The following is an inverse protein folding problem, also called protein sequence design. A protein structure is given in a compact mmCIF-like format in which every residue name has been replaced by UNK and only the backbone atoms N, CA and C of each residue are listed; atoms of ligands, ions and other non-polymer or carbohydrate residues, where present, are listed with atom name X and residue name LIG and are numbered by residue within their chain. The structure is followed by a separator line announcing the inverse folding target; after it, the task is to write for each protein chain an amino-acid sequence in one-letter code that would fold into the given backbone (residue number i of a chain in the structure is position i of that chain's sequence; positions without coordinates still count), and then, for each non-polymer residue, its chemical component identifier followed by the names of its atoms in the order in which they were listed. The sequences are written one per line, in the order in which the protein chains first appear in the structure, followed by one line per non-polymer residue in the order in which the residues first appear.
data_IF_996804615406
#
_entry.id   IF_996804615406
#
_cell.length_a   1.000
_cell.length_b   1.000
_cell.length_c   1.000
_cell.angle_alpha   90.00
_cell.angle_beta   90.00
_cell.angle_gamma   90.00
#
_symmetry.space_group_name_H-M   'P 1'
#
loop_
_entity.id
_entity.type
_entity.pdbx_description
1 polymer ?
#
# COMPACT_ATOMS: atom_id res chain seq x y z
N UNK A 1 30.87 1.28 -7.15
CA UNK A 1 30.63 1.83 -7.92
C UNK A 1 29.12 2.24 -8.22
N UNK A 2 28.32 2.82 -7.82
CA UNK A 2 26.98 2.72 -7.63
C UNK A 2 26.63 3.44 -9.57
N UNK A 3 25.68 1.91 -10.50
CA UNK A 3 25.20 2.48 -11.47
C UNK A 3 23.75 3.52 -11.21
N UNK A 4 24.02 4.60 -10.94
CA UNK A 4 22.62 5.49 -10.92
C UNK A 4 21.53 5.31 -12.44
N UNK A 5 20.71 4.48 -12.11
CA UNK A 5 19.73 4.33 -13.24
C UNK A 5 19.32 5.65 -13.69
N UNK A 6 18.70 5.87 -14.93
CA UNK A 6 18.60 7.50 -15.24
C UNK A 6 16.70 6.83 -15.41
N UNK A 7 16.17 7.28 -14.34
CA UNK A 7 14.86 6.95 -14.36
C UNK A 7 14.32 7.93 -15.38
N UNK A 8 13.44 7.50 -16.16
CA UNK A 8 12.64 8.04 -17.17
C UNK A 8 12.18 9.93 -17.40
N UNK A 9 12.92 10.71 -17.46
CA UNK A 9 12.33 11.93 -17.56
C UNK A 9 11.67 12.75 -19.04
N UNK A 10 10.28 12.98 -19.30
CA UNK A 10 9.50 12.34 -18.18
C UNK A 10 8.76 11.37 -17.99
N UNK A 11 8.09 11.01 -16.74
CA UNK A 11 7.31 9.54 -16.56
C UNK A 11 6.76 9.49 -17.73
N UNK A 12 6.79 7.67 -18.53
CA UNK A 12 5.81 7.25 -19.37
C UNK A 12 4.78 7.67 -19.32
N UNK A 13 3.94 8.31 -19.65
CA UNK A 13 2.18 7.86 -19.62
C UNK A 13 1.69 6.47 -20.48
N UNK A 14 1.01 5.91 -19.84
CA UNK A 14 0.05 5.24 -19.92
C UNK A 14 -1.50 5.48 -20.16
N UNK A 15 -1.94 6.30 -20.58
CA UNK A 15 -3.26 7.25 -20.46
C UNK A 15 -4.45 5.71 -20.38
N UNK A 16 -4.02 4.49 -21.01
CA UNK A 16 -5.66 3.22 -21.13
C UNK A 16 -5.29 2.56 -20.20
N UNK A 17 -4.00 2.51 -19.02
CA UNK A 17 -3.91 1.07 -18.34
C UNK A 17 -5.01 1.23 -17.49
N UNK A 18 -5.97 0.74 -16.96
CA UNK A 18 -7.04 0.77 -15.76
C UNK A 18 -6.80 -0.11 -14.55
N UNK A 19 -6.32 -1.05 -15.01
CA UNK A 19 -5.53 -1.95 -14.09
C UNK A 19 -3.89 -2.44 -13.80
N UNK A 20 -3.09 -2.02 -13.06
CA UNK A 20 -2.26 -2.26 -12.84
C UNK A 20 -1.40 -3.35 -11.33
N UNK A 21 -0.61 -4.83 -12.19
CA UNK A 21 -0.58 -5.56 -11.08
C UNK A 21 1.01 -5.67 -10.91
N UNK A 22 1.37 -5.33 -9.65
CA UNK A 22 2.91 -5.40 -9.28
C UNK A 22 3.25 -6.95 -8.75
N UNK A 23 4.12 -7.54 -9.07
CA UNK A 23 4.75 -8.78 -8.20
C UNK A 23 5.73 -8.82 -7.81
N UNK A 24 6.09 -8.26 -6.59
CA UNK A 24 7.06 -8.08 -5.50
C UNK A 24 8.56 -9.20 -5.06
N UNK A 25 9.27 -9.32 -5.80
CA UNK A 25 10.45 -10.74 -5.16
C UNK A 25 11.13 -10.19 -4.58
N UNK A 26 11.84 -10.99 -3.61
CA UNK A 26 12.82 -10.93 -2.93
C UNK A 26 13.89 -11.35 -3.98
N UNK A 27 15.42 -10.32 -3.81
CA UNK A 27 16.49 -10.43 -5.29
C UNK A 27 16.79 -10.49 -4.47
N UNK A 28 18.24 -11.70 -4.63
CA UNK A 28 19.65 -11.72 -3.17
C UNK A 28 20.53 -10.82 -3.41
N UNK A 29 20.46 -9.93 -4.26
CA UNK A 29 21.08 -8.88 -4.75
C UNK A 29 20.75 -7.47 -3.88
N UNK A 30 21.54 -6.63 -3.22
CA UNK A 30 21.42 -5.36 -2.90
C UNK A 30 21.06 -4.49 -4.06
N UNK A 31 20.10 -4.91 -4.31
CA UNK A 31 19.99 -3.71 -6.28
C UNK A 31 19.52 -2.14 -5.29
N UNK A 32 20.30 -1.43 -5.43
CA UNK A 32 19.61 0.14 -5.55
C UNK A 32 18.95 0.79 -5.40
N UNK A 33 18.49 -0.25 -6.61
CA UNK A 33 16.80 0.73 -7.01
C UNK A 33 15.54 -0.47 -6.91
N UNK A 34 14.68 -0.90 -5.88
CA UNK A 34 13.37 -1.32 -5.53
C UNK A 34 13.13 -1.05 -7.16
N UNK A 35 13.09 -2.39 -7.68
CA UNK A 35 11.41 -2.60 -8.99
C UNK A 35 10.52 -1.58 -8.51
N UNK A 36 10.12 -1.51 -7.55
CA UNK A 36 8.37 -0.47 -7.19
C UNK A 36 8.94 0.86 -7.07
N UNK A 37 9.92 1.18 -6.83
CA UNK A 37 10.36 2.43 -6.92
C UNK A 37 10.35 2.73 -8.24
N UNK A 38 10.95 1.88 -9.24
CA UNK A 38 11.40 2.43 -10.59
C UNK A 38 10.17 2.49 -10.99
N UNK A 39 9.42 1.76 -10.92
CA UNK A 39 8.05 1.57 -11.68
C UNK A 39 7.15 2.98 -11.08
N UNK A 40 7.10 2.68 -9.65
CA UNK A 40 6.22 4.39 -9.10
C UNK A 40 6.88 5.41 -9.78
N UNK A 41 8.29 5.67 -10.10
CA UNK A 41 9.10 6.84 -10.56
C UNK A 41 8.69 7.12 -11.92
N UNK A 42 8.56 5.85 -12.73
CA UNK A 42 8.56 5.70 -13.96
C UNK A 42 7.65 5.65 -14.74
N UNK A 43 6.10 6.05 -14.75
CA UNK A 43 4.75 5.55 -14.98
C UNK A 43 3.92 6.86 -14.62
N UNK A 44 2.88 6.89 -15.20
CA UNK A 44 1.67 7.75 -14.73
C UNK A 44 0.49 6.97 -16.14
N UNK A 45 -0.50 6.76 -14.68
CA UNK A 45 -1.60 6.48 -15.29
C UNK A 45 -3.04 6.39 -14.69
N UNK A 46 -3.34 7.85 -15.88
CA UNK A 46 -4.38 8.49 -15.14
C UNK A 46 -5.55 7.70 -15.58
N UNK A 47 -5.98 7.07 -16.11
CA UNK A 47 -6.90 6.15 -15.90
C UNK A 47 -7.10 4.70 -15.22
N UNK A 48 -6.15 4.63 -14.24
CA UNK A 48 -5.86 3.39 -13.64
C UNK A 48 -7.27 3.54 -12.08
N UNK A 49 -7.66 2.47 -12.34
CA UNK A 49 -9.12 1.83 -11.53
C UNK A 49 -8.71 1.33 -10.21
N UNK A 50 -7.58 -0.06 -10.58
CA UNK A 50 -7.98 -0.78 -10.13
C UNK A 50 -6.05 -1.32 -9.75
N UNK A 51 -5.77 -1.04 -8.24
CA UNK A 51 -4.12 -1.42 -7.75
C UNK A 51 -3.83 -2.88 -7.20
N UNK A 52 -3.51 -3.67 -8.11
CA UNK A 52 -2.88 -4.80 -6.82
C UNK A 52 -1.21 -4.91 -6.49
N UNK A 53 -0.66 -5.77 -5.26
CA UNK A 53 0.69 -5.04 -4.93
C UNK A 53 0.71 -6.94 -3.73
N UNK A 54 1.48 -7.16 -4.44
CA UNK A 54 1.86 -8.52 -3.94
C UNK A 54 3.15 -9.23 -4.02
N UNK A 55 3.81 -9.54 -2.35
CA UNK A 55 5.15 -10.16 -2.86
C UNK A 55 5.11 -11.74 -2.81
N UNK A 56 5.94 -11.75 -3.60
CA UNK A 56 5.80 -13.33 -3.65
C UNK A 56 6.59 -14.32 -2.69
N UNK A 57 5.16 -15.17 -2.31
CA UNK A 57 4.83 -15.90 -1.35
C UNK A 57 6.30 -16.57 -1.05
N UNK A 58 7.08 -17.33 -1.88
CA UNK A 58 7.69 -17.90 -1.44
C UNK A 58 9.48 -17.41 -1.26
N UNK A 59 9.53 -16.18 -1.33
CA UNK A 59 10.73 -15.29 -0.74
C UNK A 59 10.98 -14.53 0.37
N UNK A 60 9.69 -14.09 0.90
CA UNK A 60 9.70 -13.78 2.33
C UNK A 60 10.15 -12.08 2.23
N UNK A 61 9.48 -11.16 1.22
CA UNK A 61 10.10 -9.90 0.38
C UNK A 61 9.96 -9.10 2.27
N UNK A 62 11.07 -8.60 2.10
CA UNK A 62 11.34 -8.04 3.25
C UNK A 62 11.68 -6.16 2.67
N UNK A 63 11.70 -6.02 2.11
CA UNK A 63 11.60 -4.48 1.56
C UNK A 63 11.07 -3.30 2.01
N UNK A 64 11.10 -2.29 2.71
CA UNK A 64 10.48 -1.48 3.05
C UNK A 64 9.26 -1.06 1.78
N UNK A 65 8.02 -0.50 1.86
CA UNK A 65 7.76 0.10 0.63
C UNK A 65 8.04 1.36 0.78
N UNK A 66 7.78 1.59 -0.46
CA UNK A 66 8.56 3.04 -1.43
C UNK A 66 7.58 4.03 -1.17
N UNK A 67 7.18 4.84 0.08
CA UNK A 67 6.25 5.52 0.14
C UNK A 67 6.55 6.79 -0.27
N UNK A 68 7.34 7.44 -0.67
CA UNK A 68 7.53 8.77 -1.76
C UNK A 68 7.56 8.67 -3.26
N UNK A 69 7.65 7.34 -3.75
CA UNK A 69 8.05 7.14 -4.70
C UNK A 69 6.47 6.21 -5.26
N UNK A 70 5.74 6.26 -4.38
CA UNK A 70 4.23 5.40 -4.19
C UNK A 70 2.95 6.65 -4.27
N UNK A 71 3.18 7.70 -3.28
CA UNK A 71 2.42 8.80 -2.89
C UNK A 71 3.01 9.44 -4.54
N UNK A 72 4.28 9.88 -5.30
CA UNK A 72 4.29 10.21 -6.60
C UNK A 72 3.69 10.22 -7.30
N UNK A 73 3.67 8.79 -7.59
CA UNK A 73 2.64 8.23 -8.70
C UNK A 73 1.07 8.36 -8.38
N UNK A 74 0.91 8.10 -7.26
CA UNK A 74 -0.82 8.72 -7.50
C UNK A 74 -1.06 10.02 -7.29
N UNK A 75 -0.46 10.78 -6.71
CA UNK A 75 -0.18 12.41 -7.09
C UNK A 75 -0.31 12.64 -8.74
N UNK A 76 1.15 12.24 -9.35
CA UNK A 76 0.98 12.30 -10.82
C UNK A 76 -0.11 11.84 -11.46
N UNK A 77 -0.40 10.71 -11.17
CA UNK A 77 -1.53 9.91 -12.39
C UNK A 77 -2.76 10.34 -12.55
N UNK A 78 -3.55 11.19 -10.85
CA UNK A 78 -4.43 11.77 -10.66
C UNK A 78 -5.38 10.67 -11.13
N UNK A 79 -5.35 9.84 -11.03
CA UNK A 79 -6.11 8.48 -11.22
C UNK A 79 -7.87 8.67 -10.56
N UNK A 80 -8.76 8.23 -10.43
CA UNK A 80 -9.81 7.52 -9.48
C UNK A 80 -9.46 6.39 -9.26
N UNK A 81 -9.23 5.67 -8.31
CA UNK A 81 -8.67 4.91 -7.75
C UNK A 81 -9.83 4.12 -7.04
N UNK A 82 -10.86 2.81 -7.38
CA UNK A 82 -11.32 2.20 -6.70
C UNK A 82 -11.16 0.97 -6.05
N UNK A 83 -10.25 0.38 -6.50
CA UNK A 83 -9.27 -0.87 -5.83
C UNK A 83 -8.04 -0.89 -5.36
N UNK A 84 -7.83 -1.38 -4.31
CA UNK A 84 -6.73 -1.62 -3.91
C UNK A 84 -6.37 -2.79 -3.47
N UNK A 85 -5.44 -3.23 -2.83
CA UNK A 85 -5.21 -4.80 -2.85
C UNK A 85 -4.08 -4.84 -2.52
N UNK A 86 -3.20 -4.92 -1.38
CA UNK A 86 -1.92 -4.89 -0.77
C UNK A 86 -1.54 -6.53 0.13
N UNK A 87 -0.90 -6.72 -0.50
CA UNK A 87 -0.67 -8.54 0.16
C UNK A 87 0.94 -8.44 0.31
N UNK A 88 1.11 -9.30 1.62
CA UNK A 88 2.32 -9.96 1.89
C UNK A 88 3.63 -8.56 2.15
N UNK A 89 3.32 -7.18 1.82
CA UNK A 89 4.11 -6.25 1.86
C UNK A 89 3.90 -5.49 3.20
N UNK A 90 5.51 -5.49 3.54
CA UNK A 90 5.96 -5.04 4.92
C UNK A 90 5.84 -3.45 4.53
N UNK A 91 3.98 -2.99 4.87
CA UNK A 91 4.15 -1.46 5.61
C UNK A 91 3.74 -1.15 6.71
N UNK A 92 4.34 0.12 7.33
CA UNK A 92 3.48 0.57 8.49
C UNK A 92 2.48 0.89 8.35
N UNK A 93 1.36 1.06 9.23
CA UNK A 93 -0.42 1.54 9.36
C UNK A 93 0.38 3.54 9.10
N UNK A 94 1.38 3.97 9.21
CA UNK A 94 1.18 5.36 8.93
C UNK A 94 1.39 5.36 7.54
N UNK A 95 1.98 4.63 6.81
CA UNK A 95 2.46 4.41 5.52
C UNK A 95 1.49 4.52 4.69
N UNK A 96 0.45 3.70 4.75
CA UNK A 96 -0.65 2.88 4.21
C UNK A 96 -1.89 4.36 4.80
N UNK A 97 -1.94 4.27 5.80
CA UNK A 97 -2.72 5.37 6.48
C UNK A 97 -2.60 6.80 5.42
N UNK A 98 -1.41 7.01 5.42
CA UNK A 98 -1.15 8.47 4.13
C UNK A 98 -1.50 8.30 2.62
N UNK A 99 -1.21 6.91 2.44
CA UNK A 99 -1.06 6.49 0.81
C UNK A 99 -2.51 6.43 0.53
N UNK A 100 -3.52 6.04 2.05
CA UNK A 100 -5.30 6.26 1.67
C UNK A 100 -5.83 7.55 1.62
N UNK A 101 -5.11 8.24 1.93
CA UNK A 101 -5.51 10.04 2.30
C UNK A 101 -5.52 10.48 0.52
N UNK A 102 -4.55 9.99 0.19
CA UNK A 102 -4.65 10.27 -1.39
C UNK A 102 -5.95 9.63 -2.10
N UNK A 103 -6.27 8.58 -1.89
CA UNK A 103 -7.38 7.77 -2.58
C UNK A 103 -9.02 7.70 -2.13
N UNK A 104 -9.36 9.00 -2.27
CA UNK A 104 -10.48 9.54 -1.62
C UNK A 104 -11.89 8.80 -2.62
N UNK A 105 -11.34 8.29 -3.61
CA UNK A 105 -12.46 7.38 -4.41
C UNK A 105 -12.23 6.22 -4.10
N UNK A 106 -12.05 5.67 -3.09
CA UNK A 106 -11.42 4.18 -2.91
C UNK A 106 -12.10 3.01 -2.27
N UNK A 107 -13.01 2.52 -2.67
CA UNK A 107 -14.21 1.50 -2.56
C UNK A 107 -14.38 0.38 -2.10
N UNK A 108 -13.01 -0.45 -2.46
CA UNK A 108 -12.30 -1.39 -1.99
C UNK A 108 -11.09 -1.77 -1.87
N UNK A 109 -10.50 -2.33 -0.07
CA UNK A 109 -9.11 -2.04 0.39
C UNK A 109 -9.36 -3.22 0.62
N UNK A 110 -8.35 -4.38 0.19
CA UNK A 110 -7.43 -5.09 0.61
C UNK A 110 -6.17 -5.16 1.19
N UNK A 111 -5.71 -5.68 2.57
CA UNK A 111 -4.75 -5.65 3.29
C UNK A 111 -4.65 -6.72 3.78
N UNK A 112 -3.64 -7.80 3.38
CA UNK A 112 -2.88 -9.24 3.72
C UNK A 112 -1.79 -9.62 4.15
N UNK A 113 -1.42 -9.40 5.31
CA UNK A 113 -0.28 -9.22 6.34
C UNK A 113 0.01 -10.77 6.69
N UNK A 114 -0.43 -11.88 6.63
CA UNK A 114 -0.40 -13.37 7.03
C UNK A 114 0.85 -13.42 6.95
N UNK A 115 1.53 -13.33 5.64
CA UNK A 115 2.84 -13.43 5.38
C UNK A 115 3.91 -12.82 5.13
N UNK A 116 3.86 -11.62 6.11
CA UNK A 116 4.87 -10.41 6.51
C UNK A 116 6.02 -11.58 7.97
N UNK A 117 7.26 -11.19 7.22
CA UNK A 117 8.30 -11.10 8.59
C UNK A 117 8.04 -11.44 9.67
N UNK A 118 8.05 -11.28 10.91
CA UNK A 118 8.33 -11.20 12.43
C UNK A 118 8.22 -10.28 12.81
N UNK A 119 9.72 -9.52 12.41
CA UNK A 119 9.85 -8.74 13.07
C UNK A 119 9.67 -7.13 11.67
N UNK A 120 8.81 -7.58 10.75
CA UNK A 120 8.51 -6.24 9.70
C UNK A 120 7.41 -5.46 10.17
N UNK A 121 7.22 -4.24 9.66
CA UNK A 121 5.78 -3.33 10.24
C UNK A 121 5.02 -4.58 9.64
N UNK A 122 3.70 -4.10 10.54
CA UNK A 122 2.30 -4.65 9.92
C UNK A 122 1.75 -3.17 9.89
N UNK A 123 0.50 -3.68 8.71
CA UNK A 123 -0.46 -2.17 8.77
C UNK A 123 -1.41 -2.17 9.17
N UNK A 124 -1.80 -3.70 9.44
CA UNK A 124 -3.05 -3.92 10.56
C UNK A 124 -2.84 -3.25 11.99
N UNK A 125 -3.09 -2.55 12.20
CA UNK A 125 -2.84 -1.63 13.54
C UNK A 125 -4.15 -1.20 14.09
N UNK A 126 -4.36 -1.30 15.64
CA UNK A 126 -5.47 -0.32 15.84
C UNK A 126 -5.59 1.34 15.21
N UNK A 127 -4.30 1.67 14.96
CA UNK A 127 -4.18 3.31 14.49
C UNK A 127 -5.09 3.01 13.10
N UNK A 128 -4.91 1.89 12.49
CA UNK A 128 -5.71 1.91 10.67
C UNK A 128 -6.71 1.89 11.24
N UNK A 129 -7.31 1.13 12.19
CA UNK A 129 -8.70 0.62 12.32
C UNK A 129 -9.85 1.99 13.23
N UNK A 130 -9.15 2.98 13.58
CA UNK A 130 -9.31 4.07 14.14
C UNK A 130 -9.17 5.13 13.12
N UNK A 131 -8.54 5.21 11.74
CA UNK A 131 -8.31 6.08 11.22
C UNK A 131 -9.61 5.89 10.09
N UNK A 132 -10.15 4.26 9.75
CA UNK A 132 -10.88 3.97 8.72
C UNK A 132 -12.52 4.35 9.85
N UNK A 133 -12.48 4.34 11.00
CA UNK A 133 -13.70 4.25 12.11
C UNK A 133 -14.30 5.61 12.25
N UNK A 134 -13.69 6.67 11.26
CA UNK A 134 -14.54 7.85 11.67
C UNK A 134 -15.95 8.30 11.60
N UNK A 135 -16.14 7.03 11.45
CA UNK A 135 -17.85 6.77 10.93
C UNK A 135 -18.73 6.99 12.75
N UNK A 136 -19.11 8.08 12.91
CA UNK A 136 -19.88 8.44 14.09
C UNK A 136 -19.90 8.60 15.69
N UNK A 137 -18.71 9.27 15.91
CA UNK A 137 -19.55 10.57 17.35
C UNK A 137 -20.47 11.53 16.51
N UNK A 138 -21.10 11.47 17.00
CA UNK A 138 -22.28 12.74 17.45
C UNK A 138 -21.61 13.76 18.02
N UNK A 139 -20.79 13.85 18.60
CA UNK A 139 -19.83 14.72 19.15
C UNK A 139 -19.58 16.00 18.99
N UNK A 140 -19.68 17.22 19.02
CA UNK A 140 -19.57 18.79 18.24
C UNK A 140 -18.46 19.10 18.61
N UNK A 141 -16.86 18.16 18.85
CA UNK A 141 -15.76 19.09 18.53
C UNK A 141 -14.75 18.24 17.77
N UNK A 142 -13.88 19.19 16.81
CA UNK A 142 -13.26 18.80 16.22
C UNK A 142 -13.08 17.02 15.35
N UNK A 143 -13.89 16.98 14.31
CA UNK A 143 -14.04 16.06 13.79
C UNK A 143 -13.09 15.57 12.37
N UNK A 144 -11.68 15.15 12.78
CA UNK A 144 -11.03 14.51 11.37
C UNK A 144 -11.55 14.06 10.51
N UNK A 145 -11.96 14.48 9.45
CA UNK A 145 -12.53 13.85 7.99
C UNK A 145 -12.28 12.19 7.91
N UNK A 146 -13.33 10.94 7.15
CA UNK A 146 -12.98 10.00 7.70
C UNK A 146 -11.92 9.80 6.27
N UNK A 147 -10.74 9.00 6.06
CA UNK A 147 -9.88 8.67 5.31
C UNK A 147 -10.53 8.29 3.84
N UNK A 148 -11.60 7.37 3.88
CA UNK A 148 -12.03 6.64 2.94
C UNK A 148 -13.41 6.28 3.10
N UNK A 149 -13.73 7.84 2.52
CA UNK A 149 -15.40 7.85 3.13
C UNK A 149 -16.33 7.02 2.13
N UNK A 150 -16.16 6.79 1.07
CA UNK A 150 -16.68 5.82 0.24
C UNK A 150 -16.25 4.03 0.23
N UNK A 151 -15.79 3.89 1.28
CA UNK A 151 -15.54 2.48 1.13
C UNK A 151 -16.59 1.29 1.65
N UNK A 152 -16.74 0.97 0.32
CA UNK A 152 -17.71 -0.29 0.66
C UNK A 152 -17.32 -1.70 1.19
N UNK A 153 -16.27 -2.44 0.63
CA UNK A 153 -15.68 -3.35 1.00
C UNK A 153 -14.03 -2.96 1.82
N UNK A 154 -14.16 -4.00 2.98
CA UNK A 154 -12.63 -4.32 3.72
C UNK A 154 -12.55 -5.19 4.14
N UNK A 155 -11.31 -5.77 3.51
CA UNK A 155 -10.73 -7.16 3.78
C UNK A 155 -9.08 -6.80 4.51
N UNK A 156 -8.85 -7.04 5.86
CA UNK A 156 -8.04 -7.52 6.46
C UNK A 156 -7.34 -8.95 6.76
N UNK A 157 -6.62 -9.19 6.25
CA UNK A 157 -5.76 -10.48 7.21
C UNK A 157 -4.81 -10.27 7.13
N UNK A 158 -4.31 -10.52 9.20
CA UNK A 158 -3.36 -11.06 9.82
C UNK A 158 -2.93 -12.08 10.15
N UNK A 159 -1.86 -11.99 10.33
CA UNK A 159 -1.02 -13.53 11.09
C UNK A 159 -1.50 -13.42 12.54
N UNK A 160 -2.31 -14.13 13.31
CA UNK A 160 -3.04 -14.70 14.46
C UNK A 160 -1.76 -14.98 15.09
N UNK A 161 -1.06 -14.44 16.15
CA UNK A 161 -0.23 -14.86 17.00
C UNK A 161 -1.04 -15.89 17.83
N UNK A 162 -0.63 -17.29 17.64
CA UNK A 162 -1.35 -18.03 18.80
C UNK A 162 -0.05 -17.46 20.01
N UNK A 163 -0.97 -16.53 20.97
CA UNK A 163 -0.05 -16.92 21.93
C UNK A 163 -0.85 -17.73 23.09
N UNK A 164 -0.10 -18.79 22.96
CA UNK A 164 -0.28 -19.80 23.87
C UNK A 164 -0.32 -19.22 25.01
N UNK A 165 -1.17 -18.96 26.05
CA UNK A 165 -1.45 -18.91 27.26
C UNK A 165 -1.69 -20.31 27.75
N UNK A 166 -0.54 -20.81 28.18
CA UNK A 166 -0.59 -22.60 29.10
C UNK A 166 -0.97 -21.14 30.45
N UNK A 167 -2.37 -22.00 30.37
CA UNK A 167 -3.35 -21.66 31.71
C UNK A 167 -2.37 -23.29 32.35
N UNK A 168 -1.43 -22.62 33.31
CA UNK A 168 -1.29 -23.82 34.84
C UNK A 168 -2.40 -24.30 35.56
#
# INVERSE_FOLDING_TARGET
MMMSIKLCAPPLSAPFIEELTLTLRQTSYPDPERLANVIFASITCPSLTSLFIEADDQTGYKHEWPRDAANGFVSRSSFHLTTLSIKSIPLSDSDLIDLLRLLPSLLHLTVDDSRIPANSPSPITTRLSKSLHALHRRSSVAISSPLVQKLQSLSLTFKSSRSRRNFR
#
